data_IF_618896170758
#
_entry.id   IF_618896170758
#
_cell.length_a   1.000
_cell.length_b   1.000
_cell.length_c   1.000
_cell.angle_alpha   90.00
_cell.angle_beta   90.00
_cell.angle_gamma   90.00
#
_symmetry.space_group_name_H-M   'P 1'
#
loop_
_entity.id
_entity.type
_entity.pdbx_description
1 polymer ?
#
# COMPACT_ATOMS: atom_id res chain seq x y z
N UNK A 1 -1.50 -19.23 -18.03
CA UNK A 1 -2.16 -18.60 -16.77
C UNK A 1 -1.92 -19.31 -15.13
N UNK A 2 -0.16 -19.89 -15.56
CA UNK A 2 0.30 -20.31 -14.14
C UNK A 2 1.31 -19.86 -12.80
N UNK A 3 1.95 -18.80 -13.55
CA UNK A 3 3.04 -18.08 -13.28
C UNK A 3 2.16 -16.52 -12.16
N UNK A 4 1.26 -15.98 -12.76
CA UNK A 4 0.77 -14.52 -12.45
C UNK A 4 0.67 -14.66 -10.73
N UNK A 5 0.07 -15.73 -10.45
CA UNK A 5 -0.13 -15.94 -9.21
C UNK A 5 0.84 -16.48 -8.05
N UNK A 6 1.69 -16.86 -8.11
CA UNK A 6 2.39 -17.43 -7.51
C UNK A 6 2.65 -16.82 -6.06
N UNK A 7 1.68 -17.44 -5.01
CA UNK A 7 1.32 -16.83 -3.59
C UNK A 7 2.81 -16.71 -2.90
N UNK A 8 3.93 -17.41 -2.91
CA UNK A 8 5.31 -17.48 -2.64
C UNK A 8 6.39 -16.31 -3.23
N UNK A 9 6.17 -15.78 -4.09
CA UNK A 9 7.26 -14.56 -5.05
C UNK A 9 6.53 -13.66 -4.49
N UNK A 10 5.20 -13.65 -4.37
CA UNK A 10 4.51 -12.12 -4.08
C UNK A 10 4.48 -12.30 -2.64
N UNK A 11 5.19 -13.34 -1.57
CA UNK A 11 4.85 -13.48 -0.31
C UNK A 11 6.50 -13.02 -0.09
N UNK A 12 7.37 -13.48 -0.56
CA UNK A 12 8.95 -13.15 -1.08
C UNK A 12 9.23 -11.41 -0.99
N UNK A 13 8.43 -11.05 -2.11
CA UNK A 13 9.04 -9.52 -2.97
C UNK A 13 8.11 -8.43 -1.82
N UNK A 14 6.98 -8.95 -1.32
CA UNK A 14 6.12 -8.04 -0.37
C UNK A 14 7.33 -7.73 1.22
N UNK A 15 7.84 -9.30 1.65
CA UNK A 15 8.66 -9.20 2.36
C UNK A 15 10.04 -8.24 2.17
N UNK A 16 10.46 -8.64 1.16
CA UNK A 16 11.85 -7.63 0.61
C UNK A 16 11.15 -6.03 0.45
N UNK A 17 10.75 -5.74 -0.15
CA UNK A 17 9.98 -4.35 -0.34
C UNK A 17 9.97 -3.64 1.43
N UNK A 18 8.92 -4.32 2.01
CA UNK A 18 9.18 -3.89 3.41
C UNK A 18 10.71 -3.98 4.53
N UNK A 19 11.52 -4.98 3.91
CA UNK A 19 12.56 -4.46 4.68
C UNK A 19 13.98 -4.10 4.48
N UNK A 20 13.57 -3.19 2.57
CA UNK A 20 14.37 -2.33 2.58
C UNK A 20 14.06 -0.64 3.11
N UNK A 21 12.61 -0.73 3.13
CA UNK A 21 11.94 0.01 4.05
C UNK A 21 12.44 0.40 5.54
N UNK A 22 12.24 -0.70 6.25
CA UNK A 22 12.68 -0.91 7.49
C UNK A 22 14.12 -0.56 7.51
N UNK A 23 15.54 -0.67 6.54
CA UNK A 23 16.70 -0.29 6.44
C UNK A 23 16.58 1.25 6.11
N UNK A 24 15.79 1.85 5.08
CA UNK A 24 15.65 3.45 5.42
C UNK A 24 15.26 4.42 6.73
N UNK A 25 14.09 3.47 7.58
CA UNK A 25 13.44 3.82 8.85
C UNK A 25 14.93 3.98 9.36
N UNK A 26 15.16 2.86 9.62
CA UNK A 26 16.85 2.81 10.67
C UNK A 26 17.94 4.09 9.93
N UNK A 27 17.63 4.63 9.28
CA UNK A 27 18.68 5.50 8.64
C UNK A 27 18.37 7.26 9.08
N UNK A 28 16.61 7.18 9.36
CA UNK A 28 16.11 8.61 9.27
C UNK A 28 16.71 9.31 11.08
N UNK A 29 17.05 10.33 11.35
CA UNK A 29 17.77 11.15 12.62
C UNK A 29 16.90 10.98 13.79
N UNK A 30 15.78 10.36 13.71
CA UNK A 30 14.76 10.18 15.18
C UNK A 30 15.27 9.08 15.72
N UNK A 31 15.24 9.30 17.56
CA UNK A 31 14.99 8.77 18.46
C UNK A 31 14.67 7.51 17.95
N UNK A 32 14.86 6.56 18.44
CA UNK A 32 14.37 4.76 18.17
C UNK A 32 14.29 4.67 17.09
N UNK A 33 14.66 4.98 15.78
CA UNK A 33 14.46 4.70 14.24
C UNK A 33 15.83 3.81 14.37
N UNK A 34 17.03 3.82 14.77
CA UNK A 34 18.14 3.23 14.76
C UNK A 34 17.48 1.39 15.13
N UNK A 35 16.61 1.44 15.91
CA UNK A 35 16.80 0.38 16.28
C UNK A 35 14.95 -0.49 15.82
N UNK A 36 14.27 0.56 15.21
CA UNK A 36 13.23 -0.33 14.17
C UNK A 36 13.39 -1.57 13.32
N UNK A 37 12.79 -2.76 13.91
CA UNK A 37 12.70 -3.74 13.31
C UNK A 37 11.36 -4.40 12.85
N UNK A 38 11.24 -4.71 11.94
CA UNK A 38 9.86 -5.43 11.47
C UNK A 38 9.84 -6.92 12.16
N UNK A 39 9.29 -7.10 13.21
CA UNK A 39 9.01 -8.69 13.85
C UNK A 39 8.32 -9.13 12.88
N UNK A 40 7.23 -8.83 12.05
CA UNK A 40 6.30 -9.63 11.44
C UNK A 40 5.68 -8.83 10.42
N UNK A 41 5.98 -9.47 9.28
CA UNK A 41 5.73 -9.02 8.13
C UNK A 41 4.74 -10.24 7.64
N UNK A 42 3.28 -9.92 7.28
CA UNK A 42 2.37 -11.13 7.14
C UNK A 42 1.49 -10.91 5.65
N UNK A 43 1.70 -12.11 4.52
CA UNK A 43 0.60 -11.22 3.46
C UNK A 43 -0.96 -12.68 3.48
N UNK A 44 -1.69 -12.03 3.92
CA UNK A 44 -3.04 -12.63 3.92
C UNK A 44 -3.65 -12.68 2.63
N UNK A 45 -3.48 -14.18 2.26
CA UNK A 45 -4.83 -14.39 0.91
C UNK A 45 -5.98 -15.08 1.29
N UNK A 46 -6.61 -14.62 2.70
CA UNK A 46 -7.94 -14.87 2.75
C UNK A 46 -8.65 -13.90 2.21
N UNK A 47 -9.79 -14.24 0.61
CA UNK A 47 -10.89 -13.17 0.49
C UNK A 47 -11.53 -12.27 0.91
N UNK A 48 -11.75 -13.12 2.40
CA UNK A 48 -12.61 -12.47 3.24
C UNK A 48 -11.88 -11.13 4.26
N UNK A 49 -11.13 -11.27 4.10
CA UNK A 49 -9.74 -10.11 4.67
C UNK A 49 -9.15 -9.01 3.52
N UNK A 50 -10.38 -7.77 4.03
CA UNK A 50 -10.27 -6.82 2.99
C UNK A 50 -9.08 -5.63 3.50
N UNK A 51 -8.76 -5.94 4.85
CA UNK A 51 -7.93 -4.62 5.78
C UNK A 51 -6.45 -5.27 5.86
N UNK A 52 -5.55 -4.20 5.73
CA UNK A 52 -4.00 -4.43 5.45
C UNK A 52 -4.26 -3.93 6.80
N UNK A 53 -2.77 -3.78 7.66
CA UNK A 53 -3.00 -3.44 9.15
C UNK A 53 -1.19 -3.16 9.57
N UNK A 54 -0.86 -1.92 9.56
CA UNK A 54 0.42 -1.62 10.33
C UNK A 54 0.59 -1.27 12.14
N UNK A 55 0.94 -1.54 12.42
CA UNK A 55 1.11 -1.31 14.17
C UNK A 55 2.05 -2.23 14.81
N UNK A 56 2.23 -2.89 16.56
CA UNK A 56 2.95 -3.51 17.21
C UNK A 56 1.70 -4.70 17.00
N UNK A 57 2.88 -5.61 17.20
CA UNK A 57 2.08 -7.38 17.31
C UNK A 57 3.03 -7.63 18.51
N UNK A 58 2.42 -8.65 19.53
CA UNK A 58 3.00 -9.36 20.53
C UNK A 58 3.70 -10.42 19.85
N UNK A 59 4.59 -10.72 19.89
CA UNK A 59 5.89 -11.87 19.47
C UNK A 59 6.78 -12.52 20.67
N UNK A 60 6.46 -13.55 21.22
CA UNK A 60 7.37 -14.30 22.40
C UNK A 60 7.03 -13.34 23.57
N UNK A 61 5.63 -12.71 23.32
CA UNK A 61 5.77 -11.82 24.77
C UNK A 61 6.22 -10.44 24.74
N UNK A 62 7.03 -10.18 23.50
CA UNK A 62 7.63 -8.64 23.27
C UNK A 62 6.90 -8.26 22.07
N UNK A 63 6.19 -6.51 22.37
CA UNK A 63 5.79 -5.84 21.34
C UNK A 63 7.05 -5.75 20.59
N UNK A 64 6.22 -5.94 19.21
CA UNK A 64 7.22 -5.75 18.00
C UNK A 64 6.41 -4.81 16.77
N UNK A 65 7.13 -3.83 15.84
CA UNK A 65 6.13 -3.14 15.01
C UNK A 65 6.12 -4.36 13.89
N UNK A 66 4.83 -4.22 13.36
CA UNK A 66 4.90 -5.64 11.97
C UNK A 66 3.87 -4.89 11.28
N UNK A 67 4.26 -5.50 9.74
CA UNK A 67 2.43 -4.95 8.86
C UNK A 67 1.83 -6.34 8.59
N UNK A 68 0.67 -6.10 8.26
CA UNK A 68 0.14 -7.03 7.46
C UNK A 68 -1.25 -6.58 6.41
N UNK A 69 -0.74 -7.70 5.12
CA UNK A 69 -1.23 -6.96 4.34
C UNK A 69 -2.49 -8.15 3.52
N UNK A 70 -3.40 -7.67 3.19
CA UNK A 70 -4.24 -8.59 2.74
C UNK A 70 -4.29 -8.12 0.84
N UNK A 71 -3.39 -10.03 0.77
CA UNK A 71 -3.15 -9.76 -0.62
C UNK A 71 -4.33 -9.73 -1.72
N UNK A 72 -5.31 -10.28 -1.35
CA UNK A 72 -6.40 -10.78 -1.68
C UNK A 72 -6.92 -9.17 -2.85
N UNK A 73 -6.60 -8.28 -2.40
CA UNK A 73 -7.26 -6.95 -2.38
C UNK A 73 -6.48 -6.68 -4.01
N UNK A 74 -5.22 -7.10 -4.30
CA UNK A 74 -4.12 -6.24 -5.40
C UNK A 74 -3.94 -7.43 -6.53
N UNK A 75 -3.82 -8.81 -6.45
CA UNK A 75 -3.61 -9.50 -7.69
C UNK A 75 -4.45 -9.95 -8.61
N UNK A 76 -6.10 -9.68 -8.65
CA UNK A 76 -6.63 -9.65 -9.96
C UNK A 76 -6.69 -9.37 -10.76
N UNK A 77 -6.18 -8.12 -10.58
CA UNK A 77 -6.02 -6.43 -11.80
C UNK A 77 -5.29 -6.59 -12.64
N UNK A 78 -4.21 -7.21 -12.97
CA UNK A 78 -2.76 -6.94 -13.81
C UNK A 78 -3.32 -6.69 -15.23
N UNK A 79 -2.74 -5.83 -15.60
CA UNK A 79 -2.47 -5.27 -17.23
C UNK A 79 -3.50 -4.49 -17.65
N UNK A 80 -4.67 -3.98 -16.55
CA UNK A 80 -5.79 -2.84 -16.79
C UNK A 80 -5.35 -1.61 -15.45
N UNK A 81 -5.50 -0.51 -16.51
CA UNK A 81 -5.48 0.74 -15.76
C UNK A 81 -6.36 0.42 -14.76
N UNK A 82 -5.24 1.06 -13.58
CA UNK A 82 -6.54 1.40 -12.01
C UNK A 82 -6.13 2.43 -11.63
N UNK A 83 -7.04 3.04 -10.72
CA UNK A 83 -6.72 3.93 -9.43
C UNK A 83 -6.36 3.32 -8.41
N UNK A 84 -5.38 3.72 -7.50
CA UNK A 84 -5.55 3.83 -6.39
C UNK A 84 -5.58 4.85 -5.64
N UNK A 85 -6.75 4.30 -4.40
CA UNK A 85 -7.67 5.48 -3.87
C UNK A 85 -6.78 5.38 -2.01
N UNK A 86 -6.49 6.45 -1.78
CA UNK A 86 -6.00 6.48 -0.16
C UNK A 86 -7.71 7.16 0.33
N UNK A 87 -7.03 7.27 1.37
CA UNK A 87 -8.04 7.81 2.75
C UNK A 87 -8.83 9.09 1.97
N UNK A 88 -9.45 9.56 2.34
CA UNK A 88 -10.67 10.99 1.48
C UNK A 88 -9.77 12.32 2.34
N UNK A 89 -9.24 11.94 3.05
CA UNK A 89 -8.55 13.34 3.91
C UNK A 89 -7.26 13.74 3.17
N UNK A 90 -6.47 12.84 2.39
CA UNK A 90 -5.37 12.99 1.67
C UNK A 90 -4.98 12.13 -0.11
N UNK A 91 -6.83 11.94 -0.71
CA UNK A 91 -6.62 11.13 -1.68
C UNK A 91 -6.01 12.23 -2.73
N UNK A 92 -6.35 13.51 -2.72
CA UNK A 92 -5.88 14.66 -3.76
C UNK A 92 -4.57 15.15 -3.49
N UNK A 93 -4.12 14.78 -2.04
CA UNK A 93 -2.32 15.01 -1.76
C UNK A 93 -1.16 15.27 -3.14
N UNK A 94 -0.56 15.71 -3.44
CA UNK A 94 0.48 15.72 -4.22
C UNK A 94 1.51 14.33 -4.05
N UNK A 95 1.48 14.25 -2.85
CA UNK A 95 3.14 13.22 -2.37
C UNK A 95 2.81 11.94 -2.17
N UNK A 96 1.42 12.03 -1.44
CA UNK A 96 0.35 10.51 -0.60
C UNK A 96 -0.77 10.46 -1.38
N UNK A 97 -1.04 10.63 -2.18
CA UNK A 97 -2.97 10.94 -3.09
C UNK A 97 -3.16 9.83 -3.28
N UNK A 98 -4.10 9.42 -3.72
CA UNK A 98 -4.36 8.54 -4.81
C UNK A 98 -3.60 8.60 -6.03
N UNK A 99 -3.65 7.17 -7.15
CA UNK A 99 -2.66 7.27 -8.03
C UNK A 99 -2.91 6.62 -9.06
N UNK A 100 -2.94 6.71 -10.76
CA UNK A 100 -3.59 5.73 -11.75
C UNK A 100 -1.90 4.78 -12.00
N UNK A 101 -1.74 3.32 -12.34
CA UNK A 101 -1.20 3.20 -12.76
C UNK A 101 -1.66 1.41 -13.38
N UNK A 102 -1.52 0.60 -14.51
CA UNK A 102 -1.27 -0.76 -15.47
C UNK A 102 -0.25 -1.84 -14.72
N UNK A 103 0.19 -1.04 -13.07
CA UNK A 103 1.42 -1.89 -12.83
C UNK A 103 1.07 -2.49 -11.43
N UNK A 104 -0.09 -3.25 -10.83
CA UNK A 104 -0.05 -3.94 -9.44
C UNK A 104 0.98 -3.61 -8.57
N UNK A 105 2.22 -3.72 -8.71
CA UNK A 105 3.58 -3.68 -7.66
C UNK A 105 2.91 -2.05 -7.15
N UNK A 106 2.56 -1.40 -7.96
CA UNK A 106 2.72 0.24 -7.47
C UNK A 106 1.37 0.40 -6.32
N UNK A 107 0.51 -0.17 -6.45
CA UNK A 107 -0.25 0.11 -5.44
C UNK A 107 0.24 -0.66 -4.07
N UNK A 108 0.43 -2.20 -4.38
CA UNK A 108 0.99 -2.53 -2.75
C UNK A 108 1.93 -2.25 -2.55
N UNK A 109 2.97 -1.46 -3.10
CA UNK A 109 4.50 -0.87 -2.27
C UNK A 109 3.92 0.35 -2.04
N UNK A 110 2.62 1.19 -2.20
CA UNK A 110 1.95 2.38 -1.49
C UNK A 110 1.16 1.79 -0.04
N UNK A 111 0.62 0.35 -0.30
CA UNK A 111 -0.31 -0.27 1.04
C UNK A 111 1.07 -0.82 2.25
N UNK A 112 2.03 -1.21 1.34
CA UNK A 112 3.63 -1.86 1.97
C UNK A 112 4.17 -0.42 3.23
N UNK A 113 3.67 0.84 2.60
CA UNK A 113 4.48 2.09 2.85
C UNK A 113 3.68 2.66 3.89
N UNK A 114 2.23 2.54 3.33
CA UNK A 114 1.20 2.64 4.03
C UNK A 114 1.35 2.19 5.85
N UNK A 115 0.95 1.25 5.72
CA UNK A 115 1.39 0.13 6.93
C UNK A 115 2.51 0.34 7.92
N UNK A 116 3.75 0.46 7.06
CA UNK A 116 5.38 0.89 7.88
C UNK A 116 4.86 2.02 8.35
N UNK A 117 4.11 3.00 7.62
CA UNK A 117 4.64 4.53 8.34
C UNK A 117 3.61 3.58 9.61
N UNK A 118 2.53 3.66 9.72
CA UNK A 118 1.66 3.07 11.40
C UNK A 118 2.21 2.18 12.08
N UNK A 119 3.05 1.45 11.80
CA UNK A 119 4.53 0.40 12.19
C UNK A 119 5.64 1.37 13.02
N UNK A 120 6.10 2.17 12.24
CA UNK A 120 6.61 3.31 12.55
C UNK A 120 6.32 4.22 13.73
N UNK A 121 5.23 4.95 13.50
CA UNK A 121 3.86 5.65 14.53
C UNK A 121 4.37 4.97 15.86
N UNK A 122 3.57 3.80 15.70
CA UNK A 122 3.49 3.00 16.68
C UNK A 122 4.44 2.48 17.60
N UNK A 123 5.51 2.36 16.93
CA UNK A 123 6.64 1.74 17.88
C UNK A 123 7.53 3.31 18.47
N UNK A 124 7.05 4.24 17.87
CA UNK A 124 7.87 5.56 18.23
C UNK A 124 7.37 5.95 19.41
N UNK A 125 5.49 6.02 19.63
CA UNK A 125 4.94 6.16 20.76
C UNK A 125 5.36 5.40 22.15
N UNK A 126 5.74 3.56 21.69
CA UNK A 126 5.70 3.12 22.32
C UNK A 126 6.91 3.33 23.25
N UNK A 127 8.42 3.33 22.45
CA UNK A 127 9.85 3.05 22.40
C UNK A 127 10.02 4.46 22.90
N UNK A 128 9.51 5.08 22.34
CA UNK A 128 10.32 6.55 23.08
C UNK A 128 9.19 7.69 23.99
N UNK A 129 7.97 6.81 24.37
CA UNK A 129 6.86 7.22 25.15
C UNK A 129 6.40 8.60 24.45
N UNK A 130 6.68 8.89 23.28
CA UNK A 130 5.54 9.79 22.69
C UNK A 130 4.43 9.51 23.02
N UNK A 131 3.91 11.37 22.72
CA UNK A 131 2.34 10.94 23.46
C UNK A 131 1.15 10.20 22.35
N UNK A 132 0.13 9.86 22.53
CA UNK A 132 -0.40 8.92 20.66
C UNK A 132 -1.12 10.10 20.02
N UNK A 133 -0.60 10.02 18.74
CA UNK A 133 -1.04 10.68 17.93
C UNK A 133 -2.36 10.01 16.98
N UNK A 134 -2.90 10.95 16.37
CA UNK A 134 -3.92 10.25 15.37
C UNK A 134 -3.55 9.74 14.83
N UNK A 135 -4.10 8.05 14.21
CA UNK A 135 -4.15 7.11 12.83
C UNK A 135 -4.46 8.57 12.20
N UNK A 136 -3.55 8.26 10.63
CA UNK A 136 -3.66 9.25 9.54
C UNK A 136 -3.66 10.75 10.28
N UNK A 137 -3.08 11.12 11.23
CA UNK A 137 -2.32 12.28 11.05
C UNK A 137 -1.33 12.84 11.06
N UNK A 138 -0.53 13.76 11.73
CA UNK A 138 0.49 14.86 10.87
C UNK A 138 1.62 13.87 11.42
N UNK A 139 1.87 13.56 11.89
CA UNK A 139 3.20 12.30 12.41
C UNK A 139 3.23 11.26 11.05
N UNK A 140 1.94 10.18 11.11
CA UNK A 140 1.39 9.40 10.31
C UNK A 140 2.18 10.17 8.65
N UNK A 141 1.37 11.47 8.20
CA UNK A 141 1.72 11.47 7.18
C UNK A 141 2.79 11.83 7.09
N UNK A 142 4.24 12.57 7.64
CA UNK A 142 5.54 12.59 7.55
C UNK A 142 6.14 11.43 7.16
N UNK A 143 5.73 10.49 7.74
CA UNK A 143 6.56 9.21 7.59
C UNK A 143 6.30 8.22 6.60
N UNK A 144 4.89 8.21 6.10
CA UNK A 144 4.30 7.95 4.84
C UNK A 144 5.09 8.53 3.44
N UNK A 145 4.53 10.11 3.60
CA UNK A 145 4.96 10.65 2.65
C UNK A 145 6.94 10.87 2.21
N UNK A 146 7.67 10.55 2.95
CA UNK A 146 9.22 9.87 2.63
C UNK A 146 9.38 8.27 2.49
N UNK A 147 8.52 7.75 2.90
CA UNK A 147 8.49 6.23 2.76
C UNK A 147 7.67 6.66 0.49
N UNK A 148 6.79 7.00 0.71
CA UNK A 148 6.53 7.32 -0.59
C UNK A 148 7.48 7.72 -1.70
N UNK A 149 8.24 9.01 -1.24
CA UNK A 149 8.43 9.81 -1.83
C UNK A 149 10.05 9.09 -2.48
N UNK A 150 10.35 7.35 -1.99
CA UNK A 150 11.76 6.95 -1.82
C UNK A 150 11.34 5.77 -2.96
N UNK A 151 10.26 5.17 -2.46
CA UNK A 151 9.20 3.98 -3.39
C UNK A 151 8.67 3.86 -3.69
N UNK A 152 7.61 4.51 -3.87
CA UNK A 152 6.16 4.40 -4.82
C UNK A 152 6.81 6.03 -5.47
N UNK A 153 6.75 6.64 -5.47
CA UNK A 153 6.54 7.86 -6.11
C UNK A 153 7.69 8.32 -7.66
N UNK A 154 8.71 7.84 -7.62
CA UNK A 154 9.73 7.29 -8.76
C UNK A 154 9.01 6.91 -9.63
N UNK A 155 8.35 5.76 -9.56
CA UNK A 155 7.84 4.49 -10.28
C UNK A 155 6.68 4.62 -11.18
N UNK A 156 5.63 5.65 -10.59
CA UNK A 156 4.50 6.37 -10.92
C UNK A 156 4.63 6.97 -12.07
N UNK A 157 3.96 6.39 -13.21
CA UNK A 157 4.07 7.13 -14.65
C UNK A 157 3.05 8.31 -14.54
N UNK A 158 3.33 9.37 -15.71
CA UNK A 158 2.62 10.33 -15.89
C UNK A 158 1.00 10.59 -15.69
N UNK A 159 0.87 10.75 -14.40
CA UNK A 159 -0.42 10.55 -13.62
C UNK A 159 -1.65 11.76 -14.40
N UNK A 160 -1.54 12.61 -15.04
CA UNK A 160 -2.34 13.20 -16.07
C UNK A 160 -2.71 12.45 -17.46
N UNK A 161 -1.61 11.69 -17.94
CA UNK A 161 -1.86 11.00 -19.43
C UNK A 161 -2.35 9.52 -18.67
N UNK A 162 -2.42 9.10 -17.35
CA UNK A 162 -2.89 8.05 -17.10
C UNK A 162 -4.43 8.30 -16.62
N UNK A 163 -4.67 8.89 -15.85
CA UNK A 163 -5.86 9.59 -15.49
C UNK A 163 -6.84 9.46 -17.01
N UNK A 164 -6.68 9.94 -17.84
CA UNK A 164 -7.45 10.32 -18.89
C UNK A 164 -7.32 8.59 -19.93
N UNK A 165 -6.50 7.98 -20.02
CA UNK A 165 -6.70 6.52 -19.95
C UNK A 165 -7.43 5.99 -19.44
N UNK A 166 -7.66 6.02 -18.11
CA UNK A 166 -9.01 5.23 -17.11
C UNK A 166 -9.69 5.49 -17.59
N UNK A 167 -10.23 6.61 -17.72
CA UNK A 167 -11.22 7.19 -17.89
C UNK A 167 -11.86 6.74 -19.29
N UNK A 168 -10.94 6.40 -20.18
CA UNK A 168 -11.62 5.81 -21.58
C UNK A 168 -11.38 4.38 -21.59
N UNK A 169 -10.81 3.63 -20.97
CA UNK A 169 -10.97 2.29 -20.53
C UNK A 169 -12.45 2.38 -19.85
N UNK A 170 -12.57 2.66 -18.94
CA UNK A 170 -13.94 2.47 -18.10
C UNK A 170 -15.38 2.80 -18.87
N UNK A 171 -15.14 4.22 -19.83
CA UNK A 171 -16.10 4.04 -20.76
C UNK A 171 -16.25 3.25 -22.19
N UNK A 172 -15.06 2.65 -22.42
CA UNK A 172 -15.15 1.13 -23.58
C UNK A 172 -16.01 -0.16 -22.86
N UNK A 173 -15.81 -0.34 -21.81
CA UNK A 173 -16.61 -1.02 -20.59
C UNK A 173 -17.97 -0.83 -20.05
N UNK A 174 -18.00 0.22 -19.91
CA UNK A 174 -19.37 0.45 -19.88
C UNK A 174 -20.51 0.18 -21.22
N UNK A 175 -19.80 0.89 -22.41
CA UNK A 175 -20.41 0.76 -23.52
C UNK A 175 -20.59 -0.37 -24.11
N UNK A 176 -19.54 -1.53 -23.23
CA UNK A 176 -19.29 -3.29 -23.75
C UNK A 176 -20.56 -3.79 -23.38
N UNK A 177 -20.96 -3.62 -21.93
CA UNK A 177 -21.81 -3.99 -20.75
C UNK A 177 -23.39 -3.50 -21.36
N UNK A 178 -23.12 -2.40 -21.68
CA UNK A 178 -24.88 -1.54 -22.50
C UNK A 178 -24.83 -2.24 -23.88
N UNK A 179 -23.99 -2.17 -24.49
CA UNK A 179 -24.69 -3.02 -26.04
C UNK A 179 -24.86 -4.62 -25.89
N UNK A 180 -24.30 -5.46 -24.82
CA UNK A 180 -25.17 -6.48 -24.77
C UNK A 180 -26.39 -6.64 -24.17
N UNK A 181 -26.49 -5.92 -22.82
CA UNK A 181 -27.98 -5.40 -22.64
C UNK A 181 -29.29 -5.33 -23.93
N UNK A 182 -28.66 -4.20 -24.64
CA UNK A 182 -30.12 -4.00 -25.81
C UNK A 182 -29.90 -5.30 -26.83
N UNK A 183 -28.45 -5.89 -26.83
CA UNK A 183 -28.91 -7.11 -28.00
C UNK A 183 -29.95 -8.29 -27.69
N UNK A 184 -29.82 -8.82 -26.48
CA UNK A 184 -30.61 -9.53 -25.78
C UNK A 184 -32.09 -9.10 -26.00
N UNK A 185 -32.50 -7.88 -25.92
CA UNK A 185 -34.08 -7.42 -26.15
C UNK A 185 -35.01 -7.72 -27.86
N UNK A 186 -34.24 -8.09 -28.86
CA UNK A 186 -34.60 -8.15 -30.06
C UNK A 186 -35.03 -9.89 -29.85
#
# INVERSE_FOLDING_TARGET
>A
MSEIYNKHAWNLWTSQQAKEMEKFIISWPLKGCSQFKLGKIRCDWNTNRTRCRGGLYKIDGIWQPGISIAMSNYIPKFGTPIRHYEYKSFDKDRFIGGFYTDNMEHPLLAVIAHETAHAIQKWLEYYCHLSRSKPHGKEFRDYYAKLRAVFVNPLLPDQKNFGQLYDNFKNIIIKQELGTFVGNLN
#
